data_IF_260966036461
#
_entry.id   IF_260966036461
#
_cell.length_a   1.000
_cell.length_b   1.000
_cell.length_c   1.000
_cell.angle_alpha   90.00
_cell.angle_beta   90.00
_cell.angle_gamma   90.00
#
_symmetry.space_group_name_H-M   'P 1'
#
loop_
_entity.id
_entity.type
_entity.pdbx_description
1 polymer ?
#
# COMPACT_ATOMS: atom_id res chain seq x y z
N UNK A 1 -63.26 25.14 1.13
CA UNK A 1 -62.17 25.03 2.35
C UNK A 1 -60.97 24.27 1.73
N UNK A 2 -59.63 25.57 2.02
CA UNK A 2 -58.53 25.59 0.93
C UNK A 2 -57.59 24.25 1.30
N UNK A 3 -57.46 23.04 0.09
CA UNK A 3 -56.74 21.97 0.07
C UNK A 3 -55.03 22.39 -0.29
N UNK A 4 -55.02 23.82 -0.45
CA UNK A 4 -53.69 24.12 -0.50
C UNK A 4 -52.73 24.28 0.83
N UNK A 5 -53.41 24.10 2.11
CA UNK A 5 -52.78 24.04 3.60
C UNK A 5 -52.07 22.91 3.62
N UNK A 6 -53.17 21.78 3.90
CA UNK A 6 -52.40 20.51 3.35
C UNK A 6 -50.82 20.30 2.48
N UNK A 7 -51.34 20.00 1.51
CA UNK A 7 -50.07 20.35 -0.05
C UNK A 7 -49.19 21.05 0.58
N UNK A 8 -49.24 22.32 0.95
CA UNK A 8 -47.76 22.79 1.73
C UNK A 8 -47.01 22.39 2.54
N UNK A 9 -48.12 21.73 3.43
CA UNK A 9 -46.69 21.33 4.79
C UNK A 9 -46.58 19.94 4.29
N UNK A 10 -47.06 19.57 3.55
CA UNK A 10 -46.49 17.69 3.30
C UNK A 10 -45.45 17.84 2.04
N UNK A 11 -44.94 19.06 1.16
CA UNK A 11 -44.29 19.80 0.77
C UNK A 11 -43.02 19.83 1.41
N UNK A 12 -43.58 20.09 2.57
CA UNK A 12 -42.53 20.91 3.78
C UNK A 12 -41.56 19.62 4.24
N UNK A 13 -42.42 18.25 4.39
CA UNK A 13 -42.08 17.49 5.40
C UNK A 13 -40.95 16.05 4.45
N UNK A 14 -41.82 16.82 2.75
CA UNK A 14 -40.86 15.86 2.06
C UNK A 14 -39.26 16.50 2.07
N UNK A 15 -39.29 17.90 1.53
CA UNK A 15 -38.01 18.46 1.21
C UNK A 15 -37.64 18.84 2.42
N UNK A 16 -37.88 18.84 3.71
CA UNK A 16 -37.02 18.33 4.98
C UNK A 16 -36.22 16.87 5.04
N UNK A 17 -37.10 15.95 4.85
CA UNK A 17 -36.59 14.39 4.90
C UNK A 17 -35.39 14.57 3.75
N UNK A 18 -35.71 15.04 2.71
CA UNK A 18 -34.92 14.87 1.75
C UNK A 18 -33.59 15.49 1.48
N UNK A 19 -33.70 16.88 2.41
CA UNK A 19 -32.32 17.28 3.01
C UNK A 19 -31.81 16.76 3.83
N UNK A 20 -32.52 16.14 5.02
CA UNK A 20 -31.53 14.95 5.95
C UNK A 20 -31.10 14.17 5.28
N UNK A 21 -31.43 13.33 4.38
CA UNK A 21 -31.37 12.35 4.27
C UNK A 21 -30.18 12.56 2.61
N UNK A 22 -30.07 13.40 2.21
CA UNK A 22 -29.30 13.68 1.48
C UNK A 22 -27.99 14.33 2.20
N UNK A 23 -28.15 15.20 3.26
CA UNK A 23 -27.05 15.27 4.26
C UNK A 23 -26.35 13.58 5.11
N UNK A 24 -27.19 12.76 4.84
CA UNK A 24 -26.60 11.58 5.39
C UNK A 24 -26.19 10.77 5.01
N UNK A 25 -26.57 10.95 4.00
CA UNK A 25 -25.68 10.20 2.67
C UNK A 25 -24.58 10.83 2.35
N UNK A 26 -24.08 12.25 2.10
CA UNK A 26 -22.82 13.13 2.19
C UNK A 26 -22.02 12.76 3.26
N UNK A 27 -22.25 12.69 4.68
CA UNK A 27 -21.70 12.52 5.72
C UNK A 27 -21.27 10.98 5.43
N UNK A 28 -22.13 10.02 5.46
CA UNK A 28 -21.91 8.64 4.97
C UNK A 28 -20.81 8.36 4.07
N UNK A 29 -20.37 9.22 2.75
CA UNK A 29 -19.85 8.87 1.43
C UNK A 29 -18.55 9.46 2.10
N UNK A 30 -18.37 10.80 3.07
CA UNK A 30 -16.96 11.09 3.55
C UNK A 30 -16.40 9.95 4.41
N UNK A 31 -17.34 9.96 5.51
CA UNK A 31 -16.63 8.58 6.09
C UNK A 31 -16.35 7.34 6.01
N UNK A 32 -16.70 7.39 4.56
CA UNK A 32 -16.26 6.01 4.08
C UNK A 32 -14.64 6.79 3.09
N UNK A 33 -14.57 7.21 2.86
CA UNK A 33 -13.77 8.25 2.10
C UNK A 33 -12.21 7.69 3.09
N UNK A 34 -12.85 8.97 4.43
CA UNK A 34 -11.47 8.84 5.31
C UNK A 34 -11.17 7.51 6.09
N UNK A 35 -12.05 6.60 6.26
CA UNK A 35 -11.68 5.09 6.22
C UNK A 35 -10.61 4.24 5.05
N UNK A 36 -11.22 4.71 3.91
CA UNK A 36 -10.67 3.65 2.81
C UNK A 36 -9.24 4.52 2.73
N UNK A 37 -8.98 5.61 3.32
CA UNK A 37 -7.76 6.50 3.11
C UNK A 37 -6.65 6.30 4.59
N UNK A 38 -7.22 5.98 5.76
CA UNK A 38 -6.57 5.44 6.66
C UNK A 38 -5.99 3.93 6.33
N UNK A 39 -6.77 2.70 6.09
CA UNK A 39 -7.26 1.51 5.73
C UNK A 39 -5.60 1.38 4.85
N UNK A 40 -5.49 2.24 3.33
CA UNK A 40 -4.57 2.25 2.29
C UNK A 40 -3.76 2.94 2.54
N UNK A 41 -3.29 4.25 3.48
CA UNK A 41 -2.25 4.48 4.07
C UNK A 41 -1.30 3.55 5.24
N UNK A 42 -2.20 2.74 6.12
CA UNK A 42 -1.53 2.23 6.98
C UNK A 42 -1.17 1.14 6.55
N UNK A 43 -1.80 0.09 5.25
CA UNK A 43 -1.17 -0.74 4.86
C UNK A 43 0.09 -0.49 3.62
N UNK A 44 0.22 0.74 2.82
CA UNK A 44 1.37 1.07 2.26
C UNK A 44 2.56 1.44 3.74
N UNK A 45 2.74 2.15 4.72
CA UNK A 45 3.23 2.35 5.34
C UNK A 45 3.97 0.91 6.03
N UNK A 46 2.64 -0.07 6.38
CA UNK A 46 3.70 -1.07 6.70
C UNK A 46 3.70 -1.76 5.62
N UNK A 47 3.77 -2.16 4.43
CA UNK A 47 4.51 -2.55 3.36
C UNK A 47 6.36 -2.12 3.24
N UNK A 48 5.89 -0.67 3.58
CA UNK A 48 7.57 0.27 3.15
C UNK A 48 8.81 -0.20 4.34
N UNK A 49 8.05 -0.14 5.59
CA UNK A 49 8.15 -0.59 6.90
C UNK A 49 9.28 -2.24 6.80
N UNK A 50 8.46 -3.06 6.41
CA UNK A 50 8.69 -4.55 5.82
C UNK A 50 9.82 -4.82 5.10
N UNK A 51 9.40 -3.60 3.58
CA UNK A 51 10.31 -3.81 2.80
C UNK A 51 12.17 -3.62 3.34
N UNK A 52 11.77 -2.14 4.28
CA UNK A 52 13.51 -2.03 4.66
C UNK A 52 14.18 -2.43 5.54
N UNK A 53 12.60 -3.10 6.55
CA UNK A 53 13.21 -4.78 7.53
C UNK A 53 14.14 -5.77 6.68
N UNK A 54 13.37 -6.19 5.75
CA UNK A 54 13.77 -7.56 4.90
C UNK A 54 15.39 -7.01 4.39
N UNK A 55 15.25 -5.69 3.44
CA UNK A 55 16.67 -5.31 3.46
C UNK A 55 17.72 -4.81 4.05
N UNK A 56 17.41 -4.54 5.25
CA UNK A 56 18.43 -4.38 5.95
C UNK A 56 18.82 -5.63 6.71
N UNK A 57 18.12 -6.46 6.75
CA UNK A 57 18.45 -7.88 7.70
C UNK A 57 19.01 -8.83 6.54
N UNK A 58 18.89 -8.55 5.05
CA UNK A 58 19.54 -8.76 4.26
C UNK A 58 21.02 -8.95 4.10
N UNK A 59 21.30 -7.05 4.38
CA UNK A 59 22.61 -6.59 4.65
C UNK A 59 23.16 -7.22 5.70
N UNK A 60 22.93 -7.45 6.63
CA UNK A 60 23.04 -7.73 8.13
C UNK A 60 23.82 -9.05 7.50
N UNK A 61 23.30 -10.21 7.05
CA UNK A 61 23.82 -11.30 6.75
C UNK A 61 24.72 -11.50 5.73
N UNK A 62 24.92 -10.21 4.74
CA UNK A 62 25.43 -10.67 3.85
C UNK A 62 27.40 -10.07 4.46
N UNK A 63 26.94 -9.39 5.38
CA UNK A 63 28.10 -8.81 6.36
C UNK A 63 28.98 -9.97 7.55
N UNK A 64 27.37 -10.61 8.38
CA UNK A 64 28.06 -10.97 9.26
C UNK A 64 28.18 -12.48 9.15
N UNK A 65 27.16 -13.50 8.14
CA UNK A 65 27.29 -14.48 8.17
C UNK A 65 28.09 -15.46 7.14
N UNK A 66 28.60 -16.29 7.48
CA UNK A 66 29.95 -17.35 6.87
C UNK A 66 29.25 -18.27 6.04
N UNK A 67 30.07 -18.41 4.93
CA UNK A 67 29.55 -18.54 3.55
C UNK A 67 27.78 -19.96 3.30
N UNK A 68 28.86 -20.75 4.02
CA UNK A 68 28.29 -22.27 4.35
C UNK A 68 26.45 -21.91 5.10
N UNK A 69 26.50 -21.16 6.17
CA UNK A 69 25.15 -20.78 6.63
C UNK A 69 24.24 -19.83 5.68
N UNK A 70 24.82 -19.16 4.93
CA UNK A 70 24.43 -17.72 4.50
C UNK A 70 22.96 -18.10 3.47
N UNK A 71 22.79 -19.03 2.71
CA UNK A 71 21.74 -19.09 2.30
C UNK A 71 20.21 -19.48 2.88
N UNK A 72 20.67 -20.23 4.23
CA UNK A 72 19.82 -20.48 4.86
C UNK A 72 19.27 -19.41 5.95
N UNK A 73 20.42 -18.47 6.39
CA UNK A 73 20.57 -16.78 7.05
C UNK A 73 19.44 -15.76 6.41
N UNK A 74 19.80 -16.19 4.63
CA UNK A 74 18.98 -15.16 3.79
C UNK A 74 17.53 -15.68 3.86
N UNK A 75 16.88 -17.07 3.53
CA UNK A 75 15.58 -17.29 3.75
C UNK A 75 14.57 -16.96 5.01
N UNK A 76 15.61 -16.72 6.07
CA UNK A 76 14.90 -16.92 7.14
C UNK A 76 14.82 -15.07 7.11
N UNK A 77 16.05 -14.12 6.83
CA UNK A 77 15.93 -13.23 7.11
C UNK A 77 14.65 -12.27 6.02
N UNK A 78 14.61 -12.77 4.77
CA UNK A 78 13.42 -12.80 4.00
C UNK A 78 11.73 -12.48 4.24
N UNK A 79 11.62 -14.12 4.97
CA UNK A 79 10.87 -14.42 5.92
C UNK A 79 10.16 -13.69 7.02
N UNK A 80 11.13 -13.10 7.80
CA UNK A 80 10.15 -13.09 9.26
C UNK A 80 9.91 -11.22 9.32
N UNK A 81 9.46 -10.47 8.20
CA UNK A 81 8.85 -9.58 8.33
C UNK A 81 7.78 -9.40 7.39
N UNK A 82 6.97 -10.05 7.03
CA UNK A 82 5.53 -10.61 6.67
C UNK A 82 5.50 -9.95 5.22
N UNK A 83 6.64 -9.73 4.72
CA UNK A 83 6.47 -9.06 3.55
C UNK A 83 5.17 -9.54 2.01
N UNK A 84 5.66 -10.91 2.32
CA UNK A 84 4.40 -11.43 1.54
C UNK A 84 2.86 -11.14 2.20
N UNK A 85 2.76 -11.16 3.25
CA UNK A 85 1.07 -10.64 3.92
C UNK A 85 0.57 -9.59 3.88
N UNK A 86 1.69 -8.18 3.53
CA UNK A 86 1.27 -7.42 3.67
C UNK A 86 1.26 -6.87 1.71
N UNK A 87 1.80 -7.48 0.94
CA UNK A 87 1.70 -7.74 -0.02
C UNK A 87 0.32 -8.39 -0.69
N UNK A 88 -0.49 -9.44 0.10
CA UNK A 88 -1.74 -9.76 -0.56
C UNK A 88 -2.13 -9.10 0.22
N UNK A 89 -2.46 -8.28 0.77
CA UNK A 89 -3.35 -7.09 1.18
C UNK A 89 -3.15 -5.75 0.24
N UNK A 90 -2.42 -5.85 -0.12
CA UNK A 90 -2.17 -4.45 -1.10
C UNK A 90 -3.15 -4.89 -2.35
N UNK A 91 -2.85 -6.47 -2.95
CA UNK A 91 -3.15 -6.83 -4.26
C UNK A 91 -5.14 -6.83 -3.87
N UNK A 92 -5.55 -7.03 -2.64
CA UNK A 92 -6.82 -6.83 -2.37
C UNK A 92 -7.65 -5.62 -2.41
N UNK A 93 -6.91 -4.64 -1.58
CA UNK A 93 -7.42 -3.17 -1.37
C UNK A 93 -6.94 -1.94 -2.13
N UNK A 94 -5.59 -2.16 -2.48
CA UNK A 94 -5.04 -1.08 -3.61
C UNK A 94 -5.17 -1.30 -5.29
N UNK A 95 -5.06 0.18 -6.22
CA UNK A 95 -4.66 0.13 -6.98
C UNK A 95 -4.07 -0.58 -8.11
N UNK A 96 -4.21 -0.98 -9.13
CA UNK A 96 -3.80 -1.67 -10.02
C UNK A 96 -1.80 -1.23 -9.96
N UNK A 97 -1.56 0.05 -9.89
CA UNK A 97 -0.44 0.51 -10.45
C UNK A 97 0.35 0.45 -9.19
N UNK A 98 -0.25 0.95 -8.14
CA UNK A 98 -0.21 0.36 -6.29
C UNK A 98 0.80 -1.16 -6.30
N UNK A 99 -0.45 -1.74 -6.70
CA UNK A 99 -0.06 -3.40 -6.81
C UNK A 99 1.06 -3.92 -7.51
N UNK A 100 1.13 -3.45 -8.90
CA UNK A 100 2.51 -3.66 -9.46
C UNK A 100 3.92 -3.06 -9.42
N UNK A 101 3.80 -1.53 -8.30
CA UNK A 101 5.06 -1.91 -8.18
C UNK A 101 5.50 -2.59 -6.44
N UNK A 102 4.60 -2.72 -5.93
CA UNK A 102 4.25 -3.55 -4.89
C UNK A 102 5.21 -5.06 -5.14
N UNK A 103 4.64 -5.55 -6.23
CA UNK A 103 5.28 -7.06 -7.29
C UNK A 103 6.36 -7.01 -7.39
N UNK A 104 6.89 -5.88 -8.21
CA UNK A 104 7.96 -5.51 -8.57
C UNK A 104 9.05 -5.64 -7.13
N UNK A 105 8.51 -4.83 -6.36
CA UNK A 105 9.79 -4.59 -4.92
C UNK A 105 9.93 -6.25 -4.39
N UNK A 106 8.76 -6.87 -4.18
CA UNK A 106 8.81 -8.20 -3.78
C UNK A 106 9.70 -8.94 -4.51
N UNK A 107 9.71 -8.72 -6.42
CA UNK A 107 10.48 -9.70 -6.87
C UNK A 107 11.74 -9.42 -6.73
N UNK A 108 12.56 -7.91 -6.59
CA UNK A 108 13.33 -7.39 -6.46
C UNK A 108 14.66 -7.41 -5.08
N UNK A 109 13.72 -7.77 -3.87
CA UNK A 109 14.05 -8.10 -2.96
C UNK A 109 14.15 -9.91 -2.61
N UNK A 110 13.21 -10.51 -3.64
CA UNK A 110 13.54 -12.08 -3.45
C UNK A 110 14.77 -12.23 -4.54
N UNK A 111 14.79 -11.64 -5.08
CA UNK A 111 16.76 -11.69 -5.87
C UNK A 111 17.80 -10.95 -5.12
N UNK A 112 17.26 -10.11 -4.33
CA UNK A 112 18.54 -9.69 -3.31
C UNK A 112 18.82 -10.72 -2.53
N UNK A 113 18.01 -11.43 -2.00
CA UNK A 113 17.75 -12.67 -1.21
C UNK A 113 18.83 -13.54 -2.14
N UNK A 114 18.63 -13.94 -3.27
CA UNK A 114 19.28 -14.75 -3.99
C UNK A 114 20.96 -14.56 -4.08
N UNK A 115 21.03 -13.09 -4.42
CA UNK A 115 22.05 -12.61 -4.84
C UNK A 115 22.87 -12.64 -3.20
N UNK A 116 22.31 -12.47 -1.86
CA UNK A 116 23.13 -12.58 -0.71
C UNK A 116 23.43 -13.69 -0.30
N UNK A 117 22.48 -14.58 -0.57
CA UNK A 117 22.90 -16.54 -0.61
C UNK A 117 24.59 -16.82 -1.31
N UNK A 118 24.63 -15.95 -2.55
CA UNK A 118 25.77 -16.59 -3.55
C UNK A 118 26.83 -15.75 -3.43
N UNK A 119 26.60 -14.68 -3.24
CA UNK A 119 27.72 -13.33 -3.22
C UNK A 119 28.91 -13.46 -2.85
N UNK A 120 29.78 -13.15 -2.93
CA UNK A 120 31.16 -13.07 -3.09
C UNK A 120 31.11 -11.48 -2.33
N UNK A 121 31.84 -11.37 -0.66
CA UNK A 121 31.61 -10.09 0.00
C UNK A 121 32.53 -9.09 -0.32
N UNK A 122 33.35 -9.27 -1.48
CA UNK A 122 34.23 -8.04 -1.61
C UNK A 122 33.18 -7.37 -3.10
N UNK A 123 32.09 -8.31 -3.71
CA UNK A 123 31.37 -7.78 -4.80
C UNK A 123 30.77 -6.40 -4.48
N UNK A 124 31.26 -5.23 -4.49
CA UNK A 124 30.49 -3.98 -4.18
C UNK A 124 29.94 -3.59 -5.46
N UNK A 125 30.18 -3.86 -6.83
CA UNK A 125 29.77 -3.25 -7.91
C UNK A 125 27.98 -4.08 -7.73
N UNK A 126 27.98 -5.12 -7.76
CA UNK A 126 26.83 -6.13 -7.71
C UNK A 126 26.04 -5.81 -6.47
N UNK A 127 26.15 -5.38 -5.15
CA UNK A 127 26.08 -4.73 -4.04
C UNK A 127 25.64 -3.32 -4.33
N UNK A 128 25.99 -2.51 -5.03
CA UNK A 128 25.00 -1.14 -5.48
C UNK A 128 24.33 -1.26 -6.52
N UNK A 129 24.52 -1.82 -7.54
CA UNK A 129 23.31 -2.75 -8.77
C UNK A 129 22.34 -2.92 -7.89
N UNK A 130 22.10 -3.41 -7.04
CA UNK A 130 21.26 -4.37 -6.07
C UNK A 130 20.14 -3.40 -5.64
N UNK A 131 21.04 -2.53 -4.73
CA UNK A 131 20.59 -1.35 -3.62
C UNK A 131 19.95 -0.40 -4.54
N UNK A 132 20.32 0.00 -5.76
CA UNK A 132 19.72 1.16 -6.63
C UNK A 132 18.73 0.71 -7.56
N UNK A 133 18.32 -0.56 -7.79
CA UNK A 133 17.68 -1.43 -8.20
C UNK A 133 16.17 -1.30 -7.31
N UNK A 134 16.21 -1.72 -6.31
CA UNK A 134 15.26 -1.82 -4.84
C UNK A 134 15.16 -0.44 -4.46
N UNK A 135 15.93 0.42 -4.53
CA UNK A 135 15.87 1.92 -4.53
C UNK A 135 14.71 2.48 -5.68
N UNK A 136 14.89 2.59 -7.11
CA UNK A 136 14.30 2.98 -7.96
C UNK A 136 12.66 2.23 -7.99
N UNK A 137 12.46 1.09 -7.23
CA UNK A 137 11.33 0.24 -7.51
C UNK A 137 10.80 0.93 -6.21
N UNK A 138 11.31 0.94 -4.94
CA UNK A 138 10.80 1.87 -3.72
C UNK A 138 10.06 3.47 -4.43
N UNK A 139 10.82 4.42 -5.03
CA UNK A 139 10.59 5.57 -5.65
C UNK A 139 9.12 5.47 -6.29
N UNK A 140 9.20 4.31 -7.02
CA UNK A 140 8.30 3.86 -8.45
C UNK A 140 6.98 3.88 -7.46
N UNK A 141 6.91 2.95 -6.52
CA UNK A 141 5.70 2.44 -5.17
C UNK A 141 5.42 4.04 -4.74
N UNK A 142 6.52 4.91 -3.74
CA UNK A 142 5.94 5.63 -3.32
C UNK A 142 5.56 6.98 -4.11
N UNK A 143 5.65 7.00 -5.52
CA UNK A 143 4.67 7.52 -6.40
C UNK A 143 3.30 7.23 -6.77
N UNK A 144 3.37 5.67 -6.87
CA UNK A 144 1.74 5.07 -7.13
C UNK A 144 1.16 6.02 -5.94
N UNK A 145 1.32 4.94 -5.05
CA UNK A 145 0.69 5.81 -3.50
C UNK A 145 0.51 6.86 -3.61
N UNK A 146 1.16 8.04 -3.96
CA UNK A 146 0.99 9.44 -3.81
C UNK A 146 -0.18 9.50 -4.79
N UNK A 147 -0.27 9.19 -6.07
CA UNK A 147 -0.86 9.00 -7.02
C UNK A 147 -2.38 9.07 -6.44
N UNK A 148 -2.36 7.39 -5.28
CA UNK A 148 -3.94 6.94 -5.23
C UNK A 148 -4.30 7.83 -4.10
N UNK A 149 -3.68 8.28 -3.35
CA UNK A 149 -4.02 8.99 -2.12
C UNK A 149 -4.64 10.09 -2.63
N UNK A 150 -4.04 10.93 -3.25
CA UNK A 150 -4.19 11.95 -3.97
C UNK A 150 -5.90 11.90 -4.85
N UNK A 151 -5.68 10.86 -5.95
CA UNK A 151 -6.91 10.29 -6.32
C UNK A 151 -8.14 10.39 -4.85
N UNK A 152 -7.75 9.50 -3.94
CA UNK A 152 -9.01 9.61 -2.66
C UNK A 152 -9.25 10.98 -2.07
N UNK A 153 -8.16 11.96 -1.78
CA UNK A 153 -8.63 13.03 -1.57
C UNK A 153 -9.66 13.79 -2.34
N UNK A 154 -9.42 13.94 -3.95
CA UNK A 154 -10.13 14.67 -4.84
C UNK A 154 -11.29 13.51 -4.90
N UNK A 155 -11.61 12.29 -4.47
CA UNK A 155 -13.01 11.66 -4.63
C UNK A 155 -12.98 11.43 -6.33
N UNK A 156 -11.79 11.39 -6.63
CA UNK A 156 -11.66 10.66 -8.46
C UNK A 156 -11.17 9.28 -7.82
N UNK A 157 -10.60 8.40 -7.39
CA UNK A 157 -10.54 7.40 -6.62
C UNK A 157 -12.03 6.83 -6.97
N UNK A 158 -12.16 5.98 -8.39
CA UNK A 158 -13.36 4.73 -7.82
C UNK A 158 -12.83 3.60 -7.84
N UNK A 159 -13.70 2.27 -6.82
CA UNK A 159 -13.35 1.31 -7.22
C UNK A 159 -13.27 0.56 -8.46
N UNK A 160 -12.51 1.10 -9.80
CA UNK A 160 -12.21 0.45 -10.84
C UNK A 160 -11.55 -1.01 -10.91
N UNK A 161 -12.30 -2.04 -10.81
CA UNK A 161 -11.54 -3.45 -10.77
C UNK A 161 -10.72 -3.62 -12.47
#
# INVERSE_FOLDING_TARGET
MSWVSPLSALLGVLLGAGATALGDRRRWRRESVTRLLELRTELYAEYLVAMEDTGRDLLRVLRTTAGEERETAAEVAFADFNLGGTRQRIHVLAPLDVVRAADEIFRALRRARDYVAAADPQDTPGLLAMKDEVGSLRDRFQDAVRRDVRGLLSGSASWSA
#
